data_IF_538450070113
#
_entry.id   IF_538450070113
#
_cell.length_a   1.000
_cell.length_b   1.000
_cell.length_c   1.000
_cell.angle_alpha   90.00
_cell.angle_beta   90.00
_cell.angle_gamma   90.00
#
_symmetry.space_group_name_H-M   'P 1'
#
loop_
_entity.id
_entity.type
_entity.pdbx_description
1 polymer ?
#
# COMPACT_ATOMS: atom_id res chain seq x y z
N UNK A 1 -8.04 -2.97 10.40
CA UNK A 1 -8.12 -1.80 9.73
C UNK A 1 -8.60 -2.04 8.43
N UNK A 2 -9.15 -2.67 8.05
CA UNK A 2 -9.78 -3.40 7.06
C UNK A 2 -11.30 -1.81 5.98
N UNK A 3 -11.55 -2.06 6.63
CA UNK A 3 -12.89 -1.19 6.61
C UNK A 3 -12.85 0.15 5.95
N UNK A 4 -11.42 1.32 7.12
CA UNK A 4 -11.47 2.33 6.22
C UNK A 4 -10.31 2.32 4.94
N UNK A 5 -9.33 0.97 4.62
CA UNK A 5 -8.73 0.29 3.59
C UNK A 5 -9.36 0.47 3.00
N UNK A 6 -10.55 0.00 2.76
CA UNK A 6 -11.69 -0.75 1.25
C UNK A 6 -12.07 0.85 1.30
N UNK A 7 -13.01 1.69 2.34
CA UNK A 7 -13.60 2.93 1.87
C UNK A 7 -12.35 3.85 1.18
N UNK A 8 -11.24 3.75 1.64
CA UNK A 8 -10.08 4.87 1.12
C UNK A 8 -9.76 4.29 -0.69
N UNK A 9 -9.99 2.67 -0.81
CA UNK A 9 -9.79 2.23 -2.35
C UNK A 9 -11.08 2.56 -3.43
N UNK A 10 -12.48 2.47 -2.76
CA UNK A 10 -13.57 2.90 -3.06
C UNK A 10 -13.51 4.34 -3.76
N UNK A 11 -12.88 5.13 -2.76
CA UNK A 11 -13.27 7.05 -2.68
C UNK A 11 -11.80 7.23 -3.68
N UNK A 12 -11.25 6.13 -4.30
CA UNK A 12 -9.62 6.58 -4.63
C UNK A 12 -10.18 7.22 -6.26
N UNK A 13 -10.80 6.75 -6.85
CA UNK A 13 -11.48 6.76 -8.17
C UNK A 13 -12.59 7.96 -8.17
N UNK A 14 -13.32 8.57 -7.73
CA UNK A 14 -14.32 9.75 -7.41
C UNK A 14 -14.20 10.14 -6.54
N UNK A 15 -13.47 10.37 -5.32
CA UNK A 15 -12.86 12.05 -4.74
C UNK A 15 -11.72 11.29 -3.98
N UNK A 16 -10.76 11.51 -4.62
CA UNK A 16 -9.08 11.16 -4.09
C UNK A 16 -8.84 12.05 -2.76
N UNK A 17 -9.56 12.88 -2.53
CA UNK A 17 -9.39 13.98 -1.00
C UNK A 17 -10.06 13.05 -0.29
N UNK A 18 -11.45 12.66 0.00
CA UNK A 18 -11.86 11.73 0.84
C UNK A 18 -11.06 10.37 1.06
N UNK A 19 -10.61 9.77 -0.05
CA UNK A 19 -9.77 8.29 0.01
C UNK A 19 -8.37 9.15 1.03
N UNK A 20 -7.76 9.90 0.52
CA UNK A 20 -6.79 10.69 1.33
C UNK A 20 -6.47 10.68 3.16
N UNK A 21 -8.30 11.13 3.14
CA UNK A 21 -8.98 11.21 4.59
C UNK A 21 -8.91 9.74 5.37
N UNK A 22 -9.35 8.78 4.70
CA UNK A 22 -9.63 7.51 5.14
C UNK A 22 -8.09 6.84 4.85
N UNK A 23 -7.66 6.88 4.28
CA UNK A 23 -5.85 6.40 4.44
C UNK A 23 -5.21 7.02 5.54
N UNK A 24 -5.29 8.35 5.73
CA UNK A 24 -4.77 8.92 7.03
C UNK A 24 -5.50 8.19 8.22
N UNK A 25 -6.65 8.52 8.51
CA UNK A 25 -7.62 7.87 9.88
C UNK A 25 -6.87 6.42 10.06
N UNK A 26 -6.54 5.38 8.97
CA UNK A 26 -6.32 4.13 8.58
C UNK A 26 -5.08 4.07 9.69
N UNK A 27 -3.69 5.01 9.10
CA UNK A 27 -2.71 4.91 9.83
C UNK A 27 -2.57 5.54 11.44
N UNK A 28 -3.77 6.51 11.41
CA UNK A 28 -3.42 7.24 12.81
C UNK A 28 -3.94 6.28 13.75
N UNK A 29 -5.21 5.22 13.41
CA UNK A 29 -5.68 4.63 14.44
C UNK A 29 -4.64 2.94 14.51
N UNK A 30 -3.62 2.49 13.26
CA UNK A 30 -3.01 2.30 13.17
C UNK A 30 -2.00 1.90 14.79
N UNK A 31 -1.49 3.69 14.11
CA UNK A 31 -0.42 3.94 15.19
C UNK A 31 -0.86 3.83 16.64
N UNK A 32 -2.15 4.46 16.42
CA UNK A 32 -2.83 4.28 18.89
C UNK A 32 -2.77 3.29 18.97
N UNK A 33 -3.21 2.22 17.86
CA UNK A 33 -3.72 0.95 18.19
C UNK A 33 -2.43 0.01 18.81
N UNK A 34 -1.11 0.33 18.41
CA UNK A 34 0.47 -0.35 17.55
C UNK A 34 -0.11 -1.34 17.10
N UNK A 35 -0.82 -1.48 15.71
CA UNK A 35 -0.91 -2.41 14.51
C UNK A 35 -0.34 -2.46 13.74
N UNK A 36 0.40 -3.40 13.15
CA UNK A 36 1.03 -3.57 12.29
C UNK A 36 0.63 -3.88 10.93
N UNK A 37 0.49 -2.59 10.28
CA UNK A 37 -0.23 -3.38 8.62
C UNK A 37 1.16 -3.70 7.96
N UNK A 38 0.22 -4.72 7.15
CA UNK A 38 0.95 -5.19 6.44
C UNK A 38 1.52 -4.54 5.15
N UNK A 39 2.96 -5.10 4.94
CA UNK A 39 3.43 -3.97 3.80
C UNK A 39 2.93 -4.05 2.60
N UNK A 40 1.92 -5.27 1.80
CA UNK A 40 1.30 -4.57 1.02
C UNK A 40 0.50 -3.32 0.84
N UNK A 41 -0.59 -3.09 1.64
CA UNK A 41 -0.98 -2.63 2.01
C UNK A 41 -0.31 -0.74 2.18
N UNK A 42 0.01 -0.88 2.97
CA UNK A 42 1.60 0.53 3.37
C UNK A 42 1.74 0.47 2.06
N UNK A 43 2.35 -0.27 0.92
CA UNK A 43 2.94 0.18 -0.36
C UNK A 43 1.70 0.82 -1.22
N UNK A 44 0.39 0.83 -1.25
CA UNK A 44 -0.48 0.95 -1.98
C UNK A 44 -0.86 2.39 -1.26
N UNK A 45 -0.43 3.02 -0.04
CA UNK A 45 -0.83 4.30 0.29
C UNK A 45 0.05 5.18 -0.02
N UNK A 46 -0.36 6.46 0.01
CA UNK A 46 0.62 7.52 0.11
C UNK A 46 1.28 7.98 1.51
N UNK A 47 2.33 7.77 2.22
CA UNK A 47 2.68 8.03 3.42
C UNK A 47 2.65 9.35 3.69
N UNK A 48 2.85 10.46 2.71
CA UNK A 48 2.56 12.07 3.28
C UNK A 48 0.73 12.03 3.45
N UNK A 49 0.01 12.35 1.94
CA UNK A 49 -1.41 12.41 2.03
C UNK A 49 -2.10 11.45 2.71
N UNK A 50 -2.02 10.22 2.43
CA UNK A 50 -2.61 8.89 3.14
C UNK A 50 -3.52 8.50 1.72
N UNK A 51 -3.76 9.38 0.64
CA UNK A 51 -4.47 8.85 -0.90
C UNK A 51 -4.04 7.62 -1.03
N UNK A 52 -4.70 6.80 -1.25
CA UNK A 52 -4.69 5.36 -2.38
C UNK A 52 -3.62 5.32 -3.82
N UNK A 53 -2.62 4.83 -3.58
CA UNK A 53 -1.69 5.10 -5.00
C UNK A 53 -2.53 3.82 -6.15
N UNK A 54 -3.51 4.33 -6.69
CA UNK A 54 -4.16 3.74 -7.91
C UNK A 54 -3.62 4.07 -9.17
N UNK A 55 -2.95 3.48 -9.72
CA UNK A 55 -2.27 3.45 -11.02
C UNK A 55 -3.13 4.13 -12.17
N UNK A 56 -2.31 5.01 -12.98
CA UNK A 56 -2.76 5.76 -13.81
C UNK A 56 -4.08 7.30 -13.18
N UNK A 57 -5.15 6.61 -11.91
CA UNK A 57 -6.07 7.76 -11.64
C UNK A 57 -5.44 8.71 -10.27
N UNK A 58 -4.63 7.56 -9.35
CA UNK A 58 -3.98 8.65 -8.21
C UNK A 58 -2.72 8.72 -8.01
N UNK A 59 -2.30 7.79 -9.22
CA UNK A 59 -0.50 7.37 -9.02
C UNK A 59 -0.20 7.45 -10.68
N UNK A 60 1.28 7.93 -10.64
CA UNK A 60 1.77 7.39 -11.85
C UNK A 60 3.01 6.31 -11.61
N UNK A 61 3.40 5.69 -12.37
CA UNK A 61 4.16 4.32 -12.04
C UNK A 61 5.79 4.94 -13.63
N UNK A 62 6.76 4.54 -12.46
CA UNK A 62 7.84 5.08 -13.47
C UNK A 62 8.50 4.12 -13.26
N UNK A 63 9.15 2.62 -14.30
CA UNK A 63 10.35 2.24 -14.03
C UNK A 63 11.56 2.92 -14.22
N UNK A 64 12.72 3.06 -13.05
CA UNK A 64 14.07 3.54 -13.44
C UNK A 64 15.21 2.71 -13.06
N UNK A 65 15.76 2.20 -14.79
CA UNK A 65 16.87 1.45 -14.55
C UNK A 65 18.08 1.78 -15.29
N UNK A 66 18.68 2.14 -14.24
CA UNK A 66 20.51 2.65 -14.47
C UNK A 66 21.72 2.00 -13.94
N UNK A 67 22.31 1.19 -14.90
CA UNK A 67 23.30 0.42 -14.96
C UNK A 67 22.66 -0.86 -13.84
N UNK A 68 23.58 -0.92 -12.18
CA UNK A 68 22.96 -2.36 -11.57
C UNK A 68 21.70 -1.52 -10.20
N UNK A 69 21.07 -0.08 -10.65
CA UNK A 69 20.22 0.33 -10.02
C UNK A 69 18.74 0.24 -10.56
N UNK A 70 18.07 -0.36 -10.06
CA UNK A 70 16.83 -0.97 -11.05
C UNK A 70 15.81 -0.34 -9.51
N UNK A 71 14.60 0.96 -9.88
CA UNK A 71 13.98 0.84 -8.72
C UNK A 71 12.50 1.21 -10.06
N UNK A 72 11.07 0.89 -9.13
CA UNK A 72 9.71 1.56 -9.40
C UNK A 72 9.49 3.03 -8.61
N UNK A 73 9.24 4.01 -9.13
CA UNK A 73 8.81 4.77 -8.69
C UNK A 73 7.10 5.16 -8.96
N UNK A 74 6.60 5.57 -7.83
CA UNK A 74 5.33 5.67 -7.58
C UNK A 74 5.40 7.22 -7.15
N UNK A 75 4.25 7.86 -8.26
CA UNK A 75 4.10 9.72 -7.99
C UNK A 75 3.01 9.74 -7.72
N UNK A 76 3.02 10.34 -6.55
CA UNK A 76 0.95 10.59 -5.84
C UNK A 76 0.91 11.73 -7.00
N UNK A 77 -0.45 11.42 -7.53
CA UNK A 77 -1.29 12.76 -8.41
C UNK A 77 -1.83 13.68 -7.59
N UNK A 78 -2.10 13.61 -6.05
CA UNK A 78 -2.51 14.09 -5.17
C UNK A 78 -1.50 15.22 -4.67
N UNK A 79 -0.31 14.57 -3.96
CA UNK A 79 0.37 15.56 -3.05
C UNK A 79 2.07 15.97 -3.60
N UNK A 80 2.16 15.02 -4.55
CA UNK A 80 3.19 15.10 -5.61
C UNK A 80 4.62 14.11 -4.60
N UNK A 81 4.64 13.20 -3.27
CA UNK A 81 4.88 12.39 -2.87
C UNK A 81 5.62 11.44 -3.99
N UNK A 82 7.21 11.01 -3.92
CA UNK A 82 7.35 9.94 -4.77
C UNK A 82 7.92 9.07 -3.83
N UNK A 83 7.54 7.80 -4.14
CA UNK A 83 7.70 6.52 -3.54
C UNK A 83 8.48 5.26 -3.88
N UNK A 84 10.04 4.87 -3.96
CA UNK A 84 10.59 4.45 -4.42
C UNK A 84 10.67 2.86 -3.75
N UNK A 85 10.91 2.20 -4.85
CA UNK A 85 10.62 0.60 -4.53
C UNK A 85 11.72 0.08 -5.16
N UNK A 86 13.09 -0.24 -4.58
CA UNK A 86 13.79 -1.29 -5.11
C UNK A 86 14.05 -2.73 -5.58
N UNK A 87 14.17 -3.03 -6.61
CA UNK A 87 14.16 -4.22 -7.24
C UNK A 87 16.33 -5.14 -7.21
N UNK A 88 16.27 -5.41 -5.63
CA UNK A 88 17.30 -5.95 -6.02
C UNK A 88 17.02 -7.68 -5.37
N UNK A 89 17.55 -8.31 -6.58
CA UNK A 89 17.18 -10.22 -6.64
C UNK A 89 17.09 -10.50 -5.04
N UNK A 90 17.74 -10.09 -4.29
CA UNK A 90 18.04 -10.97 -3.12
C UNK A 90 17.30 -10.43 -1.95
N UNK A 91 16.31 -9.67 -2.36
CA UNK A 91 15.44 -8.73 -1.32
C UNK A 91 13.97 -9.32 -1.34
N UNK A 92 13.68 -10.13 0.03
CA UNK A 92 12.54 -10.69 0.02
C UNK A 92 11.91 -9.66 1.67
N UNK A 93 10.19 -9.79 1.42
CA UNK A 93 9.85 -9.50 2.84
C UNK A 93 9.35 -10.73 3.91
N UNK A 94 9.63 -10.22 4.81
CA UNK A 94 9.97 -11.20 6.11
C UNK A 94 8.18 -11.91 6.20
N UNK A 95 7.54 -11.54 5.45
CA UNK A 95 5.68 -12.20 4.86
C UNK A 95 5.85 -13.41 3.85
N UNK A 96 7.04 -12.78 3.24
CA UNK A 96 6.93 -13.67 2.24
C UNK A 96 8.15 -15.17 2.44
N UNK A 97 8.32 -15.22 3.74
CA UNK A 97 8.45 -16.14 4.50
C UNK A 97 7.61 -17.38 5.08
N UNK A 98 7.84 -19.17 4.31
CA UNK A 98 6.73 -19.76 4.97
C UNK A 98 6.71 -19.56 6.14
N UNK A 99 7.88 -19.58 7.08
CA UNK A 99 7.91 -20.16 8.49
C UNK A 99 7.15 -18.21 8.91
N UNK A 100 7.14 -17.42 8.39
CA UNK A 100 6.29 -16.03 9.02
C UNK A 100 4.55 -16.71 8.88
N UNK A 101 4.28 -17.83 8.20
CA UNK A 101 2.57 -18.29 8.71
C UNK A 101 2.35 -19.23 10.11
N UNK A 102 1.70 -18.44 10.55
CA UNK A 102 1.35 -18.93 12.48
C UNK A 102 0.16 -19.82 12.03
N UNK A 103 -1.04 -19.69 11.12
CA UNK A 103 -2.12 -20.18 10.87
C UNK A 103 -2.73 -20.14 9.69
N UNK A 104 -3.80 -21.47 8.81
CA UNK A 104 -4.10 -21.41 7.64
C UNK A 104 -5.25 -21.75 8.08
N UNK A 105 -6.81 -20.17 7.84
CA UNK A 105 -7.64 -20.58 7.88
C UNK A 105 -8.45 -21.49 6.52
N UNK A 106 -9.03 -22.18 7.11
CA UNK A 106 -9.50 -23.39 5.50
C UNK A 106 -11.39 -22.72 5.47
N UNK A 107 -11.80 -22.06 4.70
CA UNK A 107 -13.26 -22.13 4.61
C UNK A 107 -13.86 -22.64 3.58
N UNK A 108 -14.49 -24.22 3.89
CA UNK A 108 -15.16 -24.85 3.23
C UNK A 108 -16.99 -24.35 2.70
N UNK A 109 -17.01 -23.77 1.32
CA UNK A 109 -18.29 -23.46 1.37
C UNK A 109 -19.37 -24.82 1.32
N UNK A 110 -20.03 -24.77 2.15
CA UNK A 110 -21.53 -25.20 2.36
C UNK A 110 -22.21 -24.88 1.27
N UNK A 111 -22.00 -25.73 -0.48
CA UNK A 111 -23.02 -26.23 -1.28
C UNK A 111 -24.68 -26.27 -0.90
#
# INVERSE_FOLDING_TARGET
MNFLYQAAALMSETNPQLSATYGKLAKSIGKKAVLRMEPAIKRTLCVRCGVLLNPATTADIQDHRHKQLCYVQVNCKLCGYRKRFYNSKNHQLWLDNPSSLVERIEFHSST
#
